data_IF_753291148868
#
_entry.id   IF_753291148868
#
_cell.length_a   1.000
_cell.length_b   1.000
_cell.length_c   1.000
_cell.angle_alpha   90.00
_cell.angle_beta   90.00
_cell.angle_gamma   90.00
#
_symmetry.space_group_name_H-M   'P 1'
#
loop_
_entity.id
_entity.type
_entity.pdbx_description
1 polymer ?
#
# COMPACT_ATOMS: atom_id res chain seq x y z
N UNK A 1 25.84 -11.31 7.34
CA UNK A 1 25.26 -9.94 7.00
C UNK A 1 24.04 -9.42 7.81
N UNK A 2 24.27 -8.31 8.75
CA UNK A 2 23.28 -7.90 9.47
C UNK A 2 22.04 -6.49 9.23
N UNK A 3 21.14 -6.06 8.90
CA UNK A 3 20.77 -4.92 8.10
C UNK A 3 20.26 -3.92 9.73
N UNK A 4 20.19 -3.20 9.69
CA UNK A 4 19.16 -1.96 10.48
C UNK A 4 17.98 -1.41 9.39
N UNK A 5 17.08 -1.88 9.65
CA UNK A 5 15.99 -1.53 9.08
C UNK A 5 15.16 -0.52 10.22
N UNK A 6 15.96 0.90 9.32
CA UNK A 6 15.56 2.01 10.07
C UNK A 6 13.72 2.73 9.88
N UNK A 7 13.18 2.73 10.69
CA UNK A 7 12.13 3.76 11.21
C UNK A 7 11.63 4.37 12.42
N UNK A 8 11.50 5.69 11.94
CA UNK A 8 11.12 6.47 13.21
C UNK A 8 9.89 6.78 13.63
N UNK A 9 9.44 7.07 14.77
CA UNK A 9 8.08 7.01 15.07
C UNK A 9 7.29 5.48 15.06
N UNK A 10 7.84 4.61 15.29
CA UNK A 10 6.82 3.00 14.99
C UNK A 10 5.85 3.32 15.79
N UNK A 11 5.61 3.71 16.80
CA UNK A 11 4.05 3.86 17.31
C UNK A 11 3.24 4.65 16.37
N UNK A 12 3.39 5.84 16.10
CA UNK A 12 2.73 6.45 14.83
C UNK A 12 2.67 6.01 13.56
N UNK A 13 3.52 5.51 13.63
CA UNK A 13 3.40 4.61 12.05
C UNK A 13 2.78 3.51 11.53
N UNK A 14 2.50 2.50 12.64
CA UNK A 14 2.49 1.35 13.06
C UNK A 14 0.81 1.01 11.93
N UNK A 15 0.28 1.99 11.65
CA UNK A 15 -0.95 2.08 11.21
C UNK A 15 -0.76 2.61 9.34
N UNK A 16 0.27 3.00 9.21
CA UNK A 16 0.17 4.00 8.09
C UNK A 16 0.48 2.54 6.88
N UNK A 17 0.66 2.49 5.63
CA UNK A 17 1.58 1.95 4.50
C UNK A 17 2.79 1.57 4.98
N UNK A 18 3.48 2.77 5.13
CA UNK A 18 5.06 3.04 5.48
C UNK A 18 5.65 1.68 6.77
N UNK A 19 4.11 1.83 7.64
CA UNK A 19 4.38 1.00 9.08
C UNK A 19 4.24 -1.03 8.52
N UNK A 20 3.18 -0.74 7.61
CA UNK A 20 2.61 -2.06 7.17
C UNK A 20 4.05 -2.44 5.84
N UNK A 21 4.42 -1.49 5.55
CA UNK A 21 5.88 -1.94 4.28
C UNK A 21 6.92 -2.38 5.26
N UNK A 22 7.34 -2.41 6.32
CA UNK A 22 8.42 -2.16 7.12
C UNK A 22 7.94 -3.73 8.02
N UNK A 23 6.58 -3.58 8.60
CA UNK A 23 6.33 -5.45 8.74
C UNK A 23 6.61 -5.99 7.52
N UNK A 24 6.51 -6.32 6.40
CA UNK A 24 6.37 -6.90 5.30
C UNK A 24 8.22 -7.19 4.92
N UNK A 25 8.84 -6.13 4.70
CA UNK A 25 10.13 -6.21 4.72
C UNK A 25 10.59 -7.33 5.94
N UNK A 26 10.42 -7.08 7.37
CA UNK A 26 10.86 -7.79 8.16
C UNK A 26 10.78 -9.13 8.28
N UNK A 27 9.54 -9.73 8.31
CA UNK A 27 9.10 -10.53 7.40
C UNK A 27 9.73 -11.03 6.07
N UNK A 28 10.41 -10.64 5.33
CA UNK A 28 10.50 -11.31 3.46
C UNK A 28 12.29 -11.26 4.30
N UNK A 29 13.12 -10.55 4.93
CA UNK A 29 13.88 -11.23 5.70
C UNK A 29 14.05 -12.43 6.29
N UNK A 30 12.89 -12.54 7.39
CA UNK A 30 13.22 -13.78 8.21
C UNK A 30 13.07 -14.94 7.10
N UNK A 31 11.86 -15.22 6.03
CA UNK A 31 12.30 -15.89 5.13
C UNK A 31 12.80 -16.47 4.16
N UNK A 32 14.25 -15.84 4.42
CA UNK A 32 15.54 -16.04 3.52
C UNK A 32 16.61 -15.89 4.49
N UNK A 33 16.05 -15.72 5.36
CA UNK A 33 17.62 -16.18 6.64
C UNK A 33 18.41 -14.79 6.79
N UNK A 34 18.02 -13.43 6.42
CA UNK A 34 18.80 -12.47 6.49
C UNK A 34 18.57 -11.74 8.18
N UNK A 35 19.76 -11.80 8.63
CA UNK A 35 19.75 -10.89 10.10
C UNK A 35 19.44 -9.72 10.07
N UNK A 36 18.71 -8.84 10.45
CA UNK A 36 18.30 -7.34 10.83
C UNK A 36 17.65 -7.09 12.37
N UNK A 37 18.11 -5.99 12.44
CA UNK A 37 17.69 -5.00 13.74
C UNK A 37 17.24 -3.93 13.32
N UNK A 38 15.95 -3.25 14.78
CA UNK A 38 15.49 -2.50 14.45
C UNK A 38 16.00 -1.38 15.55
N UNK A 39 17.65 -1.79 16.55
CA UNK A 39 18.33 -0.92 17.36
C UNK A 39 19.24 -0.54 16.40
N UNK A 40 19.51 0.81 16.50
CA UNK A 40 20.53 1.81 15.73
C UNK A 40 21.71 1.60 16.68
N UNK A 41 22.22 1.22 18.16
CA UNK A 41 22.69 0.99 18.54
C UNK A 41 23.76 -0.55 18.72
N UNK A 42 23.04 -1.35 17.96
CA UNK A 42 23.25 -2.70 17.16
C UNK A 42 24.67 -2.21 16.34
N UNK A 43 25.07 -3.81 16.51
CA UNK A 43 26.25 -3.68 15.06
C UNK A 43 25.29 -4.30 13.64
N UNK A 44 25.47 -3.40 12.40
CA UNK A 44 25.30 -3.76 11.35
C UNK A 44 26.08 -3.61 10.09
N UNK A 45 25.58 -3.77 9.33
CA UNK A 45 26.77 -4.14 7.78
C UNK A 45 25.94 -2.69 7.15
N UNK A 46 24.67 -2.78 6.71
CA UNK A 46 24.09 -1.77 5.78
C UNK A 46 22.84 -1.14 6.70
N UNK A 47 22.48 -0.17 6.58
CA UNK A 47 21.54 0.78 6.60
C UNK A 47 20.37 0.60 5.52
N UNK A 48 19.47 0.28 5.69
CA UNK A 48 17.91 0.26 5.06
C UNK A 48 16.89 1.39 5.81
N UNK A 49 16.52 2.88 5.20
CA UNK A 49 16.21 3.79 5.41
C UNK A 49 14.68 3.75 5.16
N UNK A 50 13.47 3.41 5.96
CA UNK A 50 12.15 3.61 5.35
C UNK A 50 11.45 5.19 5.72
N UNK A 51 11.72 5.98 6.55
CA UNK A 51 11.33 7.10 6.73
C UNK A 51 12.08 8.37 6.70
N UNK A 52 11.15 9.69 6.90
CA UNK A 52 11.95 11.01 6.30
C UNK A 52 12.15 11.86 6.94
N UNK A 53 11.98 11.53 8.28
CA UNK A 53 11.95 12.71 9.24
C UNK A 53 13.45 12.97 9.98
N UNK A 54 13.85 14.05 10.81
CA UNK A 54 14.83 14.08 11.54
C UNK A 54 15.84 13.22 12.12
N UNK A 55 15.32 12.11 12.36
CA UNK A 55 15.88 10.71 12.73
C UNK A 55 16.73 10.15 11.45
N UNK A 56 15.76 9.68 10.55
CA UNK A 56 16.20 9.24 9.37
C UNK A 56 17.57 9.70 8.97
N UNK A 57 17.24 11.32 8.91
CA UNK A 57 18.67 12.07 8.41
C UNK A 57 19.84 11.75 9.58
N UNK A 58 19.48 11.93 10.73
CA UNK A 58 20.58 11.51 11.94
C UNK A 58 20.93 10.14 11.29
N UNK A 59 20.53 9.36 10.95
CA UNK A 59 21.19 7.60 11.12
C UNK A 59 22.17 7.69 9.50
N UNK A 60 21.28 8.32 8.72
CA UNK A 60 21.95 8.12 7.22
C UNK A 60 23.44 8.98 7.60
N UNK A 61 23.40 10.46 8.27
CA UNK A 61 24.59 11.07 8.35
C UNK A 61 25.80 9.64 9.25
N UNK A 62 25.21 9.40 10.52
CA UNK A 62 26.14 8.40 11.02
C UNK A 62 26.72 6.75 10.63
N UNK A 63 25.68 6.35 9.62
CA UNK A 63 26.26 5.77 8.51
C UNK A 63 27.30 5.81 7.97
N UNK A 64 26.98 6.97 7.01
CA UNK A 64 28.08 7.92 6.09
C UNK A 64 29.33 8.17 6.86
N UNK A 65 29.34 8.63 8.30
CA UNK A 65 30.61 9.05 8.79
C UNK A 65 31.39 7.60 9.13
N UNK A 66 30.52 6.70 9.34
CA UNK A 66 31.22 5.24 9.58
C UNK A 66 31.56 4.17 8.31
N UNK A 67 31.25 4.90 7.10
CA UNK A 67 31.48 3.87 6.14
C UNK A 67 30.13 2.52 5.98
N UNK A 68 29.19 3.06 6.18
CA UNK A 68 28.42 1.87 6.36
C UNK A 68 27.35 2.70 5.16
N UNK A 69 27.29 1.25 4.01
CA UNK A 69 26.34 1.47 3.04
C UNK A 69 24.93 1.92 3.53
N UNK A 70 24.06 3.03 2.78
CA UNK A 70 22.72 3.55 3.26
C UNK A 70 21.94 3.37 1.78
N UNK A 71 20.87 2.46 2.39
CA UNK A 71 19.85 2.20 1.06
C UNK A 71 18.63 3.13 1.66
N UNK A 72 17.75 3.31 0.71
CA UNK A 72 16.74 4.52 0.95
C UNK A 72 15.25 3.97 0.46
N UNK A 73 14.74 3.25 1.15
CA UNK A 73 13.08 2.72 0.53
C UNK A 73 12.49 4.53 0.40
N UNK A 74 12.00 4.04 -0.82
CA UNK A 74 11.49 5.56 -1.40
C UNK A 74 10.07 5.51 -1.32
N UNK A 75 9.16 5.03 -0.01
CA UNK A 75 7.93 4.80 0.08
C UNK A 75 7.04 6.33 -0.40
N UNK A 76 7.92 7.35 0.17
CA UNK A 76 7.22 8.58 -0.22
C UNK A 76 7.39 9.50 -1.37
N UNK A 77 6.62 9.62 -1.89
CA UNK A 77 6.93 10.45 -2.95
C UNK A 77 6.03 11.94 -3.10
N UNK A 78 6.10 13.07 -3.68
CA UNK A 78 5.56 14.15 -3.54
C UNK A 78 4.03 14.39 -3.77
N UNK A 79 3.83 13.57 -5.10
CA UNK A 79 2.21 12.93 -5.49
C UNK A 79 1.41 12.29 -4.83
N UNK A 80 1.87 10.93 -4.15
CA UNK A 80 1.24 10.34 -3.02
C UNK A 80 1.33 11.13 -1.75
N UNK A 81 1.89 12.51 -1.45
CA UNK A 81 1.60 13.04 -0.18
C UNK A 81 0.26 14.41 -0.10
N UNK A 82 0.63 14.95 -1.63
CA UNK A 82 -0.75 15.73 -2.00
C UNK A 82 -2.10 14.93 -1.53
N UNK A 83 -3.08 15.87 -1.03
CA UNK A 83 -4.30 15.50 -1.32
C UNK A 83 -4.59 14.80 0.20
N UNK A 84 -3.68 14.36 0.93
CA UNK A 84 -3.90 13.29 2.07
C UNK A 84 -4.36 14.22 3.29
N UNK A 85 -4.13 15.23 3.86
CA UNK A 85 -4.48 15.78 5.37
C UNK A 85 -4.26 17.35 4.83
N UNK A 86 -4.93 17.92 5.83
CA UNK A 86 -5.64 19.17 5.62
C UNK A 86 -4.19 20.03 5.98
N UNK A 87 -3.64 21.40 4.68
CA UNK A 87 -2.74 21.69 4.39
C UNK A 87 -1.62 20.84 3.82
N UNK A 88 -1.43 19.68 3.74
CA UNK A 88 -0.38 18.99 2.76
C UNK A 88 -0.23 19.61 1.15
N UNK A 89 -1.35 19.94 0.82
CA UNK A 89 -0.71 20.77 -0.79
C UNK A 89 0.19 22.07 -0.13
N UNK A 90 -0.06 22.71 0.67
CA UNK A 90 0.93 23.54 0.78
C UNK A 90 2.54 23.30 1.33
N UNK A 91 2.67 22.20 1.81
CA UNK A 91 3.80 21.17 2.84
C UNK A 91 4.58 20.88 1.56
N UNK A 92 3.87 20.38 1.20
CA UNK A 92 4.27 19.30 -0.52
C UNK A 92 6.11 20.00 -1.15
N UNK A 93 5.50 20.93 -1.53
CA UNK A 93 6.96 21.77 -2.29
C UNK A 93 8.28 21.70 -1.25
N UNK A 94 7.41 22.13 0.13
CA UNK A 94 9.02 21.48 0.93
C UNK A 94 9.65 20.38 1.01
N UNK A 95 8.31 19.58 1.50
CA UNK A 95 8.92 17.68 1.52
C UNK A 95 9.32 17.75 0.08
N UNK A 96 8.96 18.20 -1.22
CA UNK A 96 10.28 17.65 -2.44
C UNK A 96 11.48 17.80 -1.65
N UNK A 97 11.75 19.68 -1.45
CA UNK A 97 13.27 19.59 -1.41
C UNK A 97 13.88 18.51 -0.49
N UNK A 98 13.16 18.10 0.69
CA UNK A 98 13.64 17.44 1.78
C UNK A 98 13.43 15.85 1.17
N UNK A 99 12.89 15.64 0.46
CA UNK A 99 13.09 14.01 -0.37
C UNK A 99 13.94 13.94 -1.34
N UNK A 100 14.59 14.86 -1.95
CA UNK A 100 15.60 14.97 -3.12
C UNK A 100 16.79 15.02 -2.57
N UNK A 101 16.73 15.54 -0.95
CA UNK A 101 17.99 16.10 -0.32
C UNK A 101 18.35 14.16 0.41
N UNK A 102 17.09 13.78 1.34
CA UNK A 102 17.08 12.55 1.52
C UNK A 102 17.80 11.67 0.64
N UNK A 103 17.32 11.44 -0.44
CA UNK A 103 17.18 10.40 -1.43
C UNK A 103 18.87 10.57 -2.22
N UNK A 104 19.19 11.75 -2.14
CA UNK A 104 20.08 12.01 -2.81
C UNK A 104 21.28 11.90 -2.01
N UNK A 105 21.18 10.94 -0.75
CA UNK A 105 22.78 11.18 -0.08
C UNK A 105 22.70 9.71 0.33
N UNK A 106 22.28 8.71 -0.13
CA UNK A 106 21.97 7.59 0.03
C UNK A 106 22.80 6.68 -0.92
N UNK A 107 23.18 5.52 -0.82
CA UNK A 107 24.19 4.81 -2.02
C UNK A 107 23.78 3.79 -3.12
N UNK A 108 22.73 3.73 -2.76
CA UNK A 108 21.13 2.82 -3.36
C UNK A 108 19.65 3.67 -3.00
N UNK A 109 18.48 3.08 -4.23
CA UNK A 109 17.38 3.61 -3.67
C UNK A 109 16.41 2.05 -4.13
N UNK A 110 15.48 1.81 -3.34
CA UNK A 110 14.92 0.54 -3.69
C UNK A 110 13.51 1.90 -3.70
N UNK A 111 12.40 1.55 -4.90
CA UNK A 111 11.23 2.30 -4.58
C UNK A 111 9.91 0.97 -4.99
N UNK A 112 8.74 0.70 -4.58
CA UNK A 112 7.76 -0.15 -4.34
C UNK A 112 7.30 -0.51 -5.96
N UNK A 113 7.44 -0.04 -6.94
CA UNK A 113 7.19 0.17 -8.46
C UNK A 113 8.04 0.84 -9.49
N UNK A 114 7.79 0.24 -10.60
CA UNK A 114 8.33 0.92 -11.48
C UNK A 114 8.21 2.63 -11.50
N UNK A 115 6.61 2.87 -11.54
CA UNK A 115 5.82 4.09 -11.96
C UNK A 115 6.95 5.05 -10.57
N UNK A 116 6.74 4.19 -9.56
CA UNK A 116 6.89 5.33 -8.03
C UNK A 116 9.09 5.90 -8.66
N UNK A 117 9.85 4.74 -9.18
CA UNK A 117 11.09 4.69 -9.41
C UNK A 117 11.00 5.73 -10.50
N UNK A 118 10.35 6.11 -11.71
CA UNK A 118 10.41 6.72 -12.71
C UNK A 118 10.18 8.67 -11.96
N UNK A 119 9.01 8.25 -10.84
CA UNK A 119 8.80 9.83 -10.51
C UNK A 119 10.00 9.72 -9.27
N UNK A 120 11.15 9.33 -8.84
CA UNK A 120 11.94 9.72 -8.05
C UNK A 120 13.54 10.03 -8.87
N UNK A 121 13.17 9.55 -10.25
CA UNK A 121 14.39 9.90 -11.15
C UNK A 121 13.78 11.14 -11.83
N UNK A 122 12.87 11.34 -11.45
CA UNK A 122 12.09 12.96 -12.19
C UNK A 122 12.39 13.68 -11.74
N UNK A 123 12.76 13.80 -10.35
CA UNK A 123 12.78 14.24 -9.36
C UNK A 123 14.72 14.99 -9.80
N UNK A 124 15.65 14.45 -10.53
CA UNK A 124 16.97 14.81 -11.05
C UNK A 124 18.02 14.18 -9.73
N UNK A 125 17.41 12.79 -9.39
CA UNK A 125 18.52 11.98 -8.92
C UNK A 125 19.17 11.20 -9.33
N UNK A 126 20.11 10.99 -9.54
CA UNK A 126 20.98 9.75 -10.45
C UNK A 126 21.53 9.06 -9.38
N UNK A 127 20.97 8.28 -9.13
CA UNK A 127 21.42 6.91 -7.92
C UNK A 127 20.84 5.93 -8.24
N UNK A 128 21.90 4.38 -8.40
CA UNK A 128 21.54 2.94 -8.70
C UNK A 128 19.50 3.17 -7.80
N UNK A 129 19.24 3.03 -8.48
CA UNK A 129 17.43 2.61 -8.11
C UNK A 129 16.95 0.99 -8.97
N UNK A 130 16.64 0.12 -7.83
CA UNK A 130 15.69 -0.72 -8.74
C UNK A 130 14.11 -0.63 -7.84
N UNK A 131 13.55 -1.11 -8.59
CA UNK A 131 11.88 -1.43 -8.26
C UNK A 131 11.81 -2.67 -7.47
N UNK A 132 11.16 -2.62 -6.10
CA UNK A 132 10.92 -4.08 -5.20
C UNK A 132 9.50 -3.85 -4.99
N UNK A 133 9.13 -4.66 -4.96
CA UNK A 133 7.12 -4.92 -4.60
C UNK A 133 7.44 -4.97 -2.70
N UNK A 134 5.93 -3.95 -2.25
CA UNK A 134 6.45 -4.53 -0.72
C UNK A 134 6.24 -5.83 -0.31
N UNK A 135 5.45 -6.18 -1.33
CA UNK A 135 5.22 -7.64 -1.29
C UNK A 135 3.62 -8.18 -0.30
N UNK A 136 3.48 -9.18 -0.18
CA UNK A 136 2.11 -9.63 0.24
C UNK A 136 2.71 -11.20 1.41
N UNK A 137 1.99 -11.46 2.25
CA UNK A 137 2.25 -13.08 2.70
C UNK A 137 1.03 -13.86 2.13
N UNK A 138 1.41 -14.33 1.10
CA UNK A 138 0.24 -15.25 0.54
C UNK A 138 -0.59 -16.55 1.49
N UNK A 139 0.52 -16.94 2.79
CA UNK A 139 -0.15 -17.67 3.21
C UNK A 139 -1.11 -17.20 4.46
N UNK A 140 -1.29 -15.98 5.01
CA UNK A 140 -1.53 -15.14 5.78
C UNK A 140 -2.84 -14.42 5.23
N UNK A 141 -3.04 -14.16 3.54
CA UNK A 141 -3.82 -13.71 2.94
C UNK A 141 -4.21 -14.53 2.06
N UNK A 142 -4.68 -15.69 2.37
CA UNK A 142 -5.40 -16.92 2.06
C UNK A 142 -7.32 -16.65 2.16
N UNK A 143 -7.69 -16.80 0.87
CA UNK A 143 -8.89 -17.04 1.10
C UNK A 143 -9.59 -17.85 2.29
N UNK A 144 -10.90 -17.24 2.81
CA UNK A 144 -10.92 -17.88 4.14
C UNK A 144 -12.33 -17.80 3.88
N UNK A 145 -12.96 -19.05 3.89
CA UNK A 145 -14.69 -19.22 4.06
C UNK A 145 -15.18 -19.27 4.92
N UNK A 146 -14.87 -20.10 6.29
CA UNK A 146 -15.50 -19.50 7.57
C UNK A 146 -15.49 -18.23 7.83
N UNK A 147 -13.93 -17.40 7.77
CA UNK A 147 -14.37 -15.88 8.27
C UNK A 147 -14.63 -14.94 7.23
N UNK A 148 -15.26 -14.97 5.98
CA UNK A 148 -16.15 -14.70 5.35
C UNK A 148 -17.49 -14.83 5.58
N UNK A 149 -18.05 -16.40 6.11
CA UNK A 149 -19.53 -16.34 6.38
C UNK A 149 -19.40 -15.62 7.61
N UNK A 150 -18.80 -16.12 8.52
CA UNK A 150 -18.76 -14.94 9.76
C UNK A 150 -18.72 -13.68 9.66
N UNK A 151 -17.95 -13.01 8.88
CA UNK A 151 -18.48 -11.68 8.15
C UNK A 151 -20.05 -10.84 8.06
N UNK A 152 -20.63 -11.50 7.31
CA UNK A 152 -21.47 -12.21 6.30
C UNK A 152 -22.12 -11.65 7.68
N UNK A 153 -22.34 -13.00 8.63
CA UNK A 153 -23.42 -12.79 9.80
C UNK A 153 -23.32 -12.21 10.53
N UNK A 154 -22.21 -11.59 11.51
CA UNK A 154 -22.38 -10.66 12.06
C UNK A 154 -22.19 -9.25 11.71
N UNK A 155 -22.47 -9.03 10.53
CA UNK A 155 -22.64 -7.50 9.92
C UNK A 155 -24.07 -7.70 9.02
N UNK A 156 -25.22 -8.98 9.37
CA UNK A 156 -26.47 -8.85 8.89
C UNK A 156 -26.15 -8.89 7.17
N UNK A 157 -25.43 -8.56 6.39
CA UNK A 157 -25.34 -8.52 5.01
C UNK A 157 -25.83 -9.66 4.32
N UNK A 158 -26.93 -8.93 3.71
CA UNK A 158 -27.67 -9.71 2.72
C UNK A 158 -27.99 -9.22 0.97
N UNK A 159 -27.11 -8.35 0.98
CA UNK A 159 -27.09 -7.75 -0.58
C UNK A 159 -25.82 -8.24 -0.58
N UNK A 160 -25.49 -8.02 -2.15
CA UNK A 160 -23.53 -7.52 -2.63
C UNK A 160 -23.30 -7.44 -1.90
N UNK A 161 -21.78 -7.21 -1.58
CA UNK A 161 -20.89 -6.74 -0.71
C UNK A 161 -19.51 -5.75 -1.45
N UNK A 162 -19.30 -4.67 -1.39
CA UNK A 162 -18.24 -3.35 -1.94
C UNK A 162 -17.09 -3.17 -0.40
N UNK A 163 -16.08 -3.94 -0.80
CA UNK A 163 -14.77 -3.55 0.40
C UNK A 163 -14.19 -2.44 -0.56
N UNK A 164 -13.67 -1.38 1.09
CA UNK A 164 -12.54 -1.04 0.46
C UNK A 164 -11.38 -0.57 2.05
N UNK A 165 -10.18 -0.42 1.18
CA UNK A 165 -9.41 -0.72 2.87
C UNK A 165 -8.75 0.63 2.53
N UNK A 166 -8.54 1.55 3.44
CA UNK A 166 -7.11 2.98 3.31
C UNK A 166 -7.10 3.88 4.45
N UNK A 167 -7.03 4.90 4.48
CA UNK A 167 -6.65 6.00 5.50
C UNK A 167 -7.99 6.90 4.78
N UNK A 168 -9.05 7.53 4.98
CA UNK A 168 -9.88 8.52 4.43
C UNK A 168 -9.75 9.73 4.40
N UNK A 169 -8.48 9.12 3.24
CA UNK A 169 -7.91 10.33 2.52
C UNK A 169 -9.00 10.76 0.78
N UNK A 170 -8.52 12.25 0.78
CA UNK A 170 -9.44 12.54 -0.61
C UNK A 170 -9.00 11.62 -2.00
N UNK A 171 -7.25 11.59 -1.93
CA UNK A 171 -6.24 11.07 -2.64
C UNK A 171 -6.85 9.31 -2.64
N UNK A 172 -7.31 9.03 -1.91
CA UNK A 172 -7.93 7.42 -1.71
C UNK A 172 -9.16 7.20 -2.49
N UNK A 173 -10.20 8.79 -2.40
CA UNK A 173 -11.19 8.33 -3.70
C UNK A 173 -12.39 8.18 -2.59
N UNK A 174 -12.31 8.14 -1.09
CA UNK A 174 -13.55 7.78 -0.02
C UNK A 174 -14.70 8.65 -0.53
N UNK A 175 -14.27 9.98 -1.22
CA UNK A 175 -15.55 10.99 -1.59
C UNK A 175 -16.28 9.78 -2.92
N UNK A 176 -15.48 9.52 -4.07
CA UNK A 176 -16.32 8.64 -4.64
C UNK A 176 -16.65 7.20 -4.38
N UNK A 177 -16.42 7.23 -3.40
CA UNK A 177 -16.84 5.40 -3.20
C UNK A 177 -18.21 5.96 -2.26
N UNK A 178 -18.03 6.61 -1.68
CA UNK A 178 -19.58 7.12 -0.95
C UNK A 178 -20.87 7.53 -1.77
N UNK A 179 -20.12 8.24 -2.97
CA UNK A 179 -21.02 9.29 -3.94
C UNK A 179 -21.68 7.66 -5.15
N UNK A 180 -21.02 6.82 -5.16
CA UNK A 180 -20.72 5.37 -6.33
C UNK A 180 -22.24 4.61 -5.11
N UNK A 181 -21.60 4.34 -3.41
CA UNK A 181 -22.96 4.19 -2.70
C UNK A 181 -24.00 4.62 -2.72
N UNK A 182 -24.23 5.66 -3.02
CA UNK A 182 -25.41 6.92 -2.74
C UNK A 182 -26.08 6.21 -4.66
N UNK A 183 -25.29 5.92 -5.42
CA UNK A 183 -25.93 5.64 -6.15
C UNK A 183 -26.34 4.84 -6.66
N UNK A 184 -25.93 3.16 -5.84
CA UNK A 184 -26.11 2.36 -5.57
C UNK A 184 -27.04 1.47 -4.34
N UNK A 185 -28.39 1.63 -3.81
CA UNK A 185 -28.85 1.12 -2.73
C UNK A 185 -28.93 -0.31 -2.99
N UNK A 186 -28.74 -1.08 -3.65
CA UNK A 186 -28.81 -2.58 -4.25
C UNK A 186 -27.91 -2.93 -3.39
N UNK A 187 -26.72 -2.59 -3.08
CA UNK A 187 -25.17 -2.98 -2.43
C UNK A 187 -24.86 -2.14 -1.44
N UNK A 188 -24.10 -3.23 -0.36
CA UNK A 188 -23.51 -2.80 0.83
C UNK A 188 -21.95 -2.29 0.39
N UNK A 189 -22.17 -1.28 1.86
CA UNK A 189 -20.95 -0.68 1.55
C UNK A 189 -19.82 -0.49 2.65
N UNK A 190 -18.85 -1.44 2.62
CA UNK A 190 -17.57 -0.83 3.57
C UNK A 190 -16.12 -0.94 3.31
N UNK A 191 -15.71 0.44 4.42
CA UNK A 191 -14.75 1.00 4.07
C UNK A 191 -13.80 1.05 5.65
N UNK A 192 -12.90 0.14 5.40
CA UNK A 192 -12.25 -0.08 6.63
C UNK A 192 -10.53 1.03 6.56
N UNK A 193 -10.27 1.11 7.43
CA UNK A 193 -8.91 2.21 8.03
C UNK A 193 -9.29 3.80 8.51
N UNK A 194 -10.96 3.85 8.07
CA UNK A 194 -11.44 5.50 8.00
C UNK A 194 -11.89 5.67 9.77
N UNK A 195 -10.83 6.90 9.85
CA UNK A 195 -11.00 7.52 11.40
C UNK A 195 -10.84 8.61 11.45
N UNK A 196 -11.72 9.17 12.26
CA UNK A 196 -12.11 10.30 12.04
C UNK A 196 -10.81 11.53 12.97
N UNK A 197 -10.18 12.64 12.57
CA UNK A 197 -8.78 13.09 13.09
C UNK A 197 -9.18 14.19 12.75
N UNK A 198 -8.92 15.13 13.38
CA UNK A 198 -8.29 17.21 13.31
C UNK A 198 -8.06 16.82 12.23
N UNK A 199 -6.50 16.16 11.45
CA UNK A 199 -6.11 16.29 10.42
C UNK A 199 -6.44 16.26 9.10
N UNK A 200 -8.02 15.46 9.33
CA UNK A 200 -8.48 15.63 8.10
C UNK A 200 -9.45 16.56 7.26
N UNK A 201 -9.49 17.12 6.11
CA UNK A 201 -10.75 18.21 5.29
C UNK A 201 -11.90 17.89 6.41
N UNK A 202 -12.37 19.41 6.38
CA UNK A 202 -13.81 19.12 6.76
C UNK A 202 -15.07 18.42 5.96
N UNK A 203 -14.69 18.31 4.88
CA UNK A 203 -15.62 17.88 3.50
C UNK A 203 -15.50 15.99 4.18
N UNK A 204 -14.18 15.42 4.80
CA UNK A 204 -14.04 14.19 4.67
C UNK A 204 -14.53 13.47 5.78
N UNK A 205 -14.23 14.95 6.75
CA UNK A 205 -14.84 14.57 8.46
C UNK A 205 -16.70 14.61 8.84
N UNK A 206 -16.70 15.58 7.45
CA UNK A 206 -18.35 15.48 7.97
C UNK A 206 -18.97 14.45 7.10
N UNK A 207 -18.66 13.68 5.92
CA UNK A 207 -18.78 12.44 5.07
C UNK A 207 -18.68 11.79 6.18
N UNK A 208 -17.79 11.44 7.00
CA UNK A 208 -17.70 10.28 7.53
C UNK A 208 -18.18 9.81 9.01
N UNK A 209 -18.96 11.09 9.74
CA UNK A 209 -20.06 11.12 10.71
C UNK A 209 -21.26 10.81 10.07
N UNK A 210 -21.63 11.05 8.44
CA UNK A 210 -23.28 11.07 8.35
C UNK A 210 -22.66 10.63 6.68
N UNK A 211 -22.41 9.50 6.73
CA UNK A 211 -22.18 8.46 5.61
C UNK A 211 -23.70 8.22 4.72
N UNK A 212 -23.51 7.77 3.11
CA UNK A 212 -24.55 7.22 3.12
C UNK A 212 -25.31 5.88 3.98
N UNK A 213 -26.37 5.51 3.82
CA UNK A 213 -27.54 4.76 4.87
C UNK A 213 -26.92 3.41 4.63
N UNK A 214 -26.33 3.16 3.33
CA UNK A 214 -26.00 1.85 2.81
C UNK A 214 -24.22 1.55 2.92
N UNK A 215 -23.68 2.63 3.85
CA UNK A 215 -21.77 2.54 3.54
C UNK A 215 -21.99 2.38 5.28
N UNK A 216 -20.56 1.51 5.47
CA UNK A 216 -20.24 1.49 7.16
C UNK A 216 -18.68 1.72 6.79
N UNK A 217 -18.51 2.62 8.20
CA UNK A 217 -17.09 2.68 8.25
C UNK A 217 -16.62 2.02 9.76
N UNK A 218 -16.26 0.75 9.77
CA UNK A 218 -15.48 0.26 10.99
C UNK A 218 -14.15 0.70 11.79
N UNK A 219 -13.82 1.50 10.93
CA UNK A 219 -12.34 2.00 11.64
C UNK A 219 -11.70 1.47 11.31
N UNK A 220 -10.34 1.61 11.62
CA UNK A 220 -9.18 0.33 11.85
C UNK A 220 -9.30 -0.74 12.55
N UNK A 221 -9.37 -1.68 11.75
CA UNK A 221 -9.28 -3.30 12.34
C UNK A 221 -8.20 -4.00 12.51
N UNK A 222 -7.46 -4.99 13.19
CA UNK A 222 -6.05 -5.70 12.89
C UNK A 222 -6.83 -6.73 11.84
N UNK A 223 -4.76 -6.83 11.35
CA UNK A 223 -4.48 -6.99 9.78
C UNK A 223 -5.62 -8.50 9.92
N UNK A 224 -5.60 -9.13 11.00
CA UNK A 224 -6.22 -10.80 10.77
C UNK A 224 -7.78 -10.46 10.55
N UNK A 225 -8.25 -9.44 10.73
CA UNK A 225 -9.62 -9.43 10.76
C UNK A 225 -10.76 -9.01 9.42
N UNK A 226 -9.48 -7.95 8.47
CA UNK A 226 -9.78 -7.93 7.30
C UNK A 226 -9.62 -9.03 6.25
N UNK A 227 -9.45 -10.31 6.56
CA UNK A 227 -9.21 -11.37 5.91
C UNK A 227 -10.50 -11.90 5.32
N UNK A 228 -11.75 -12.05 6.04
CA UNK A 228 -13.33 -12.14 6.15
C UNK A 228 -13.63 -11.12 5.18
N UNK A 229 -13.38 -9.73 5.54
CA UNK A 229 -14.00 -8.51 4.33
C UNK A 229 -13.91 -9.38 3.13
N UNK A 230 -12.09 -9.13 3.12
CA UNK A 230 -11.33 -9.77 1.42
C UNK A 230 -12.21 -10.48 1.03
N UNK A 231 -12.54 -11.43 1.82
CA UNK A 231 -13.02 -13.12 1.44
C UNK A 231 -14.26 -13.02 0.98
N UNK A 232 -14.98 -12.18 1.66
CA UNK A 232 -16.63 -12.18 1.73
C UNK A 232 -17.23 -11.14 0.45
N UNK A 233 -15.77 -10.24 -0.05
CA UNK A 233 -16.75 -9.71 -0.77
C UNK A 233 -17.04 -9.82 -2.18
N UNK A 234 -17.62 -9.19 -3.04
CA UNK A 234 -18.21 -9.55 -4.50
C UNK A 234 -16.90 -8.57 -5.09
N UNK A 235 -16.98 -7.30 -4.67
CA UNK A 235 -16.32 -6.32 -5.56
C UNK A 235 -14.88 -5.46 -3.99
N UNK A 236 -13.74 -5.88 -4.56
CA UNK A 236 -12.89 -5.10 -4.17
C UNK A 236 -12.46 -3.62 -4.64
N UNK A 237 -13.03 -2.17 -4.37
CA UNK A 237 -13.28 -1.48 -4.69
C UNK A 237 -12.44 -0.53 -4.39
N UNK A 238 -11.28 -0.07 -5.12
CA UNK A 238 -10.53 0.63 -4.84
C UNK A 238 -10.07 2.08 -5.98
N UNK A 239 -10.65 3.10 -5.76
CA UNK A 239 -11.02 4.48 -6.25
C UNK A 239 -9.80 5.50 -6.18
N UNK A 240 -8.69 4.94 -5.36
CA UNK A 240 -7.43 5.73 -5.12
C UNK A 240 -6.66 6.61 -6.50
N UNK A 241 -6.18 7.44 -6.37
CA UNK A 241 -6.18 8.99 -7.46
C UNK A 241 -4.11 8.71 -7.68
N UNK A 242 -4.31 8.49 -6.42
CA UNK A 242 -2.75 8.27 -6.57
C UNK A 242 -1.98 7.03 -5.29
N UNK A 243 -0.84 6.47 -5.74
CA UNK A 243 -0.48 5.36 -5.04
C UNK A 243 1.30 5.44 -5.03
N UNK A 244 1.86 4.77 -4.52
CA UNK A 244 2.67 4.16 -4.80
C UNK A 244 3.15 3.17 -5.32
N UNK A 245 2.75 2.03 -4.70
CA UNK A 245 2.42 0.39 -5.37
C UNK A 245 0.89 0.36 -4.62
N UNK A 246 0.30 0.30 -3.53
CA UNK A 246 -1.19 -0.30 -3.00
C UNK A 246 -1.49 -1.71 -2.27
N UNK A 247 -0.43 -1.72 -0.91
CA UNK A 247 -0.06 -3.13 -0.26
C UNK A 247 -1.84 -3.49 -0.07
N UNK A 248 -2.38 -3.26 0.01
CA UNK A 248 -4.22 -3.28 0.38
C UNK A 248 -4.35 -3.99 -0.97
N UNK A 249 -4.22 -3.82 -2.28
CA UNK A 249 -4.79 -4.10 -3.69
C UNK A 249 -4.05 -5.69 -3.68
N UNK A 250 -2.99 -5.95 -3.23
CA UNK A 250 -1.99 -7.45 -3.13
C UNK A 250 -2.51 -7.76 -1.97
N UNK A 251 -3.08 -7.83 -1.06
CA UNK A 251 -3.91 -8.30 0.28
C UNK A 251 -5.01 -9.00 -0.49
N UNK A 252 -5.83 -8.25 -1.18
CA UNK A 252 -6.86 -8.50 -1.85
C UNK A 252 -7.17 -9.30 -3.30
N UNK A 253 -6.02 -9.14 -3.80
CA UNK A 253 -4.97 -10.42 -4.72
C UNK A 253 -5.21 -11.22 -3.94
N UNK A 254 -4.36 -11.30 -2.89
CA UNK A 254 -3.96 -12.86 -2.31
C UNK A 254 -4.75 -13.28 -1.98
N UNK A 255 -6.26 -12.71 -1.65
CA UNK A 255 -7.71 -13.52 -0.91
C UNK A 255 -8.66 -13.76 -2.10
N UNK A 256 -8.47 -13.63 -3.29
CA UNK A 256 -9.01 -13.74 -4.53
C UNK A 256 -10.52 -13.04 -4.77
N UNK A 257 -10.16 -11.57 -3.81
CA UNK A 257 -11.19 -10.74 -3.88
C UNK A 257 -11.27 -10.15 -5.57
N UNK A 258 -12.75 -9.70 -6.16
CA UNK A 258 -12.68 -9.45 -7.43
C UNK A 258 -12.39 -8.06 -7.44
N UNK A 259 -11.51 -7.52 -7.89
CA UNK A 259 -11.00 -5.81 -7.98
C UNK A 259 -11.37 -4.60 -9.02
N UNK A 260 -11.87 -3.95 -8.75
CA UNK A 260 -12.47 -2.74 -9.57
C UNK A 260 -11.17 -1.44 -9.07
N UNK A 261 -10.37 -0.67 -10.02
CA UNK A 261 -9.74 -0.02 -9.02
C UNK A 261 -9.38 0.96 -10.19
N UNK A 262 -8.87 2.29 -9.98
CA UNK A 262 -8.74 4.03 -10.56
C UNK A 262 -7.76 3.33 -11.45
N UNK A 263 -7.91 3.54 -12.84
CA UNK A 263 -6.95 3.40 -14.03
C UNK A 263 -5.84 4.38 -13.97
N UNK A 264 -4.91 3.87 -13.11
CA UNK A 264 -4.27 5.58 -12.52
C UNK A 264 -2.29 4.77 -13.14
N UNK A 265 -1.35 5.36 -13.48
CA UNK A 265 -0.16 5.14 -13.49
C UNK A 265 0.06 3.62 -13.03
N UNK A 266 0.43 4.35 -11.75
CA UNK A 266 1.26 2.90 -10.64
C UNK A 266 0.78 1.45 -11.05
N UNK A 267 -0.96 1.79 -11.96
CA UNK A 267 -0.99 0.07 -12.04
C UNK A 267 -0.63 -0.14 -13.83
N UNK A 268 -0.33 0.37 -14.48
CA UNK A 268 0.11 0.37 -15.79
C UNK A 268 0.95 -0.89 -16.09
N UNK A 269 2.08 -1.55 -15.07
CA UNK A 269 2.94 -2.33 -15.54
C UNK A 269 2.61 -3.92 -14.99
N UNK A 270 1.49 -3.77 -14.08
CA UNK A 270 1.01 -5.03 -13.26
C UNK A 270 -0.20 -5.76 -13.35
N UNK A 271 -1.51 -4.17 -13.25
CA UNK A 271 -2.54 -4.78 -13.33
C UNK A 271 -3.20 -4.27 -14.46
N UNK A 272 -3.73 -5.38 -14.99
CA UNK A 272 -4.23 -5.37 -16.40
C UNK A 272 -5.29 -5.34 -16.14
N UNK A 273 -6.72 -4.86 -17.42
CA UNK A 273 -7.60 -4.40 -17.44
C UNK A 273 -8.61 -6.16 -18.03
N UNK A 274 -8.94 -6.20 -17.57
CA UNK A 274 -9.93 -7.79 -18.14
C UNK A 274 -9.14 -8.79 -17.94
N UNK A 275 -8.10 -8.69 -17.14
CA UNK A 275 -7.04 -10.25 -17.36
C UNK A 275 -6.63 -9.92 -15.31
N UNK A 276 -6.22 -9.45 -14.70
CA UNK A 276 -6.73 -9.31 -13.10
C UNK A 276 -7.08 -8.28 -12.17
N UNK A 277 -7.59 -7.47 -13.07
CA UNK A 277 -8.51 -6.84 -12.37
C UNK A 277 -9.34 -5.89 -13.62
N UNK A 278 -10.37 -5.03 -12.94
CA UNK A 278 -11.07 -3.93 -13.79
C UNK A 278 -10.75 -2.83 -13.31
N UNK A 279 -10.92 -2.07 -14.72
CA UNK A 279 -10.63 -0.71 -14.31
C UNK A 279 -11.23 0.91 -14.73
N UNK A 280 -11.44 1.89 -14.17
CA UNK A 280 -12.53 2.60 -13.88
C UNK A 280 -11.94 3.97 -13.73
N UNK A 281 -12.08 5.16 -14.59
CA UNK A 281 -11.84 6.31 -14.38
C UNK A 281 -12.66 7.55 -14.27
N UNK A 282 -13.89 6.97 -13.96
CA UNK A 282 -15.22 8.34 -13.32
C UNK A 282 -15.75 6.95 -12.46
N UNK A 283 -17.02 8.08 -11.43
CA UNK A 283 -18.12 7.21 -10.78
C UNK A 283 -18.86 6.13 -11.98
N UNK A 284 -18.91 6.52 -13.01
CA UNK A 284 -20.14 6.12 -13.84
C UNK A 284 -19.53 4.70 -14.25
N UNK A 285 -17.94 4.60 -14.65
CA UNK A 285 -17.27 3.85 -14.94
C UNK A 285 -17.26 2.55 -13.95
N UNK A 286 -16.64 3.24 -12.61
CA UNK A 286 -16.85 2.18 -11.28
C UNK A 286 -18.10 1.52 -11.31
N UNK A 287 -19.20 1.83 -11.36
CA UNK A 287 -20.44 1.16 -11.14
C UNK A 287 -20.65 0.74 -12.58
N UNK A 288 -20.28 0.90 -13.69
CA UNK A 288 -20.36 -0.45 -15.23
C UNK A 288 -19.04 -1.56 -14.60
N UNK A 289 -18.50 -0.84 -14.18
CA UNK A 289 -17.48 -2.35 -13.59
C UNK A 289 -17.71 -2.88 -12.57
N UNK A 290 -18.80 -2.72 -11.44
CA UNK A 290 -19.43 -3.21 -10.48
C UNK A 290 -20.56 -4.52 -11.12
N UNK A 291 -21.17 -3.88 -12.00
CA UNK A 291 -22.15 -4.33 -12.40
C UNK A 291 -21.96 -5.89 -13.63
N UNK A 292 -20.22 -5.47 -14.01
CA UNK A 292 -19.70 -6.65 -15.26
C UNK A 292 -19.26 -7.70 -14.09
N UNK A 293 -18.66 -7.39 -13.01
CA UNK A 293 -18.58 -8.67 -11.80
C UNK A 293 -19.54 -8.86 -11.02
N UNK A 294 -20.76 -8.58 -10.67
CA UNK A 294 -21.99 -8.90 -10.44
C UNK A 294 -22.57 -10.18 -11.16
N UNK A 295 -22.22 -10.27 -12.16
CA UNK A 295 -23.47 -10.17 -13.34
C UNK A 295 -22.30 -12.20 -14.15
N UNK A 296 -21.19 -11.63 -14.23
CA UNK A 296 -20.79 -12.42 -15.16
C UNK A 296 -19.20 -13.07 -14.12
N UNK A 297 -19.82 -14.13 -14.16
CA UNK A 297 -19.23 -15.33 -13.29
C UNK A 297 -17.68 -15.69 -14.01
N UNK A 298 -17.93 -15.76 -15.50
CA UNK A 298 -16.62 -16.04 -16.13
C UNK A 298 -15.36 -15.09 -16.10
N UNK A 299 -15.98 -13.64 -16.10
CA UNK A 299 -14.63 -12.56 -15.61
C UNK A 299 -14.83 -12.49 -14.27
N UNK A 300 -15.36 -12.52 -13.33
CA UNK A 300 -15.21 -13.15 -12.29
C UNK A 300 -13.80 -14.22 -11.62
N UNK A 301 -13.86 -14.95 -12.10
CA UNK A 301 -13.04 -16.20 -12.05
C UNK A 301 -12.10 -15.43 -12.52
N UNK A 302 -11.92 -15.49 -13.84
CA UNK A 302 -10.97 -15.06 -14.71
C UNK A 302 -9.91 -13.65 -13.64
N UNK A 303 -10.63 -13.23 -13.77
CA UNK A 303 -10.07 -11.80 -12.58
C UNK A 303 -9.43 -12.16 -11.02
N UNK A 304 -10.32 -13.06 -10.60
CA UNK A 304 -9.52 -13.76 -9.23
C UNK A 304 -8.37 -14.31 -9.56
N UNK A 305 -8.53 -15.49 -9.79
CA UNK A 305 -7.27 -16.41 -10.55
C UNK A 305 -6.62 -15.64 -11.21
N UNK A 306 -6.37 -14.95 -12.25
CA UNK A 306 -4.86 -13.95 -12.49
C UNK A 306 -4.44 -12.70 -11.69
N UNK A 307 -5.47 -12.69 -10.60
CA UNK A 307 -5.33 -11.67 -9.36
C UNK A 307 -4.10 -12.50 -8.49
N UNK A 308 -4.73 -13.60 -8.61
CA UNK A 308 -3.85 -14.61 -7.16
C UNK A 308 -2.75 -14.65 -7.75
N UNK A 309 -2.52 -15.23 -9.28
CA UNK A 309 -0.99 -15.47 -9.59
C UNK A 309 -0.15 -14.31 -9.34
N UNK A 310 -0.88 -12.59 -9.86
CA UNK A 310 0.04 -11.33 -9.90
C UNK A 310 0.32 -11.34 -8.23
N UNK A 311 -0.55 -11.54 -7.47
CA UNK A 311 -0.08 -11.65 -5.97
C UNK A 311 1.13 -13.24 -5.61
N UNK A 312 0.91 -13.56 -6.09
CA UNK A 312 2.25 -15.09 -6.02
C UNK A 312 3.05 -14.79 -6.48
N UNK A 313 3.69 -14.30 -7.38
CA UNK A 313 4.98 -13.30 -8.07
C UNK A 313 5.04 -11.93 -7.27
N UNK A 314 4.64 -11.73 -5.94
CA UNK A 314 5.00 -10.97 -5.06
C UNK A 314 4.78 -11.25 -3.85
N UNK A 315 5.14 -12.32 -3.34
CA UNK A 315 5.45 -13.47 -1.84
C UNK A 315 6.45 -12.56 -1.30
N UNK A 316 6.12 -12.63 -0.06
CA UNK A 316 7.44 -12.03 0.60
C UNK A 316 8.59 -12.81 0.70
N UNK A 317 8.38 -13.94 0.41
CA UNK A 317 9.85 -15.01 0.17
C UNK A 317 10.79 -14.21 -1.28
N UNK A 318 10.07 -14.31 -2.26
CA UNK A 318 10.58 -13.51 -3.25
C UNK A 318 11.28 -12.05 -3.15
N UNK A 319 10.42 -11.11 -2.56
CA UNK A 319 11.31 -9.67 -1.99
C UNK A 319 12.06 -10.15 -0.98
N UNK A 320 12.02 -10.84 -0.15
CA UNK A 320 12.96 -11.20 0.60
C UNK A 320 14.80 -11.27 -0.13
N UNK A 321 14.16 -12.56 -1.23
CA UNK A 321 15.25 -12.45 -2.65
C UNK A 321 16.06 -11.45 -2.79
N UNK A 322 14.89 -10.57 -3.80
CA UNK A 322 15.36 -9.77 -4.06
C UNK A 322 15.95 -8.38 -2.76
N UNK A 323 15.40 -8.10 -2.31
CA UNK A 323 16.23 -7.80 -0.96
C UNK A 323 17.89 -7.79 -0.65
N UNK A 324 17.70 -8.93 -0.38
CA UNK A 324 19.21 -9.81 -0.03
C UNK A 324 19.98 -9.47 -0.83
N UNK A 325 19.59 -9.64 -2.64
CA UNK A 325 20.44 -9.42 -3.51
C UNK A 325 21.01 -8.03 -3.41
N UNK A 326 20.22 -6.74 -3.36
CA UNK A 326 20.47 -5.57 -3.34
C UNK A 326 21.42 -5.56 -2.41
N UNK A 327 20.88 -5.81 -1.06
CA UNK A 327 22.37 -5.98 -0.05
C UNK A 327 23.69 -6.11 0.16
N UNK A 328 23.55 -7.39 -1.20
CA UNK A 328 24.74 -8.18 -1.20
C UNK A 328 25.92 -6.96 -1.91
N UNK A 329 25.13 -6.77 -3.31
CA UNK A 329 25.55 -5.76 -4.08
C UNK A 329 25.80 -4.45 -4.15
N UNK A 330 25.22 -3.94 -2.55
CA UNK A 330 25.91 -2.67 -2.43
C UNK A 330 26.82 -2.94 -1.30
N UNK A 331 27.00 -4.25 -0.61
CA UNK A 331 28.07 -4.10 0.12
C UNK A 331 29.69 -4.89 -0.83
N UNK A 332 29.15 -5.28 -1.52
CA UNK A 332 30.07 -5.70 -2.51
C UNK A 332 31.25 -4.63 -3.48
N UNK A 333 30.27 -3.35 -3.55
CA UNK A 333 30.91 -2.16 -4.03
C UNK A 333 31.46 -1.39 -3.17
N UNK A 334 31.84 -1.80 -2.02
CA UNK A 334 32.31 -0.98 -0.67
C UNK A 334 33.69 -1.07 -1.29
N UNK A 335 34.62 0.16 -1.28
CA UNK A 335 36.05 1.07 -1.66
C UNK A 335 36.85 -0.09 -0.81
#
# INVERSE_FOLDING_TARGET
>A
MKVLLYSEGKKLFSKSGVGMALKHQMSALDKVGVEYTTNEEDRFDVVHINTIGPGAERVLKKAKKAHIPVIYHTHTTYEDFRNSFTLSNAIAPWLKKRLIKLYSSADFLISPTEYAKKLIMNYGINLPIKAVSNGVDNKKFSRNKALAEKFLSDNEIGKPLVVSVGLPFERKGVIDFCQIAEARKDLTFFWFGAKISSLLPAKIRRLLRNPPDNVKFPGFVPQEMIIGPYSACDVFLFPSYEETEGIVVLEALSTEAPIVLRDIPVYSDWMKHNENCLKAKSNEEFMRQIDILLESNSVRKKITSCGKETALERDLSIIGQKLKSIYLEVLDKRP
#
